data_IF_940032920762
#
_entry.id   IF_940032920762
#
_cell.length_a   1.000
_cell.length_b   1.000
_cell.length_c   1.000
_cell.angle_alpha   90.00
_cell.angle_beta   90.00
_cell.angle_gamma   90.00
#
_symmetry.space_group_name_H-M   'P 1'
#
loop_
_entity.id
_entity.type
_entity.pdbx_description
1 polymer ?
#
# COMPACT_ATOMS: atom_id res chain seq x y z
N UNK A 1 4.53 -2.28 13.57
CA UNK A 1 5.16 -2.93 12.65
C UNK A 1 4.22 -3.88 11.83
N UNK A 2 3.59 -4.71 11.65
CA UNK A 2 3.09 -5.70 10.35
C UNK A 2 2.45 -4.73 9.13
N UNK A 3 1.30 -4.33 9.70
CA UNK A 3 0.24 -3.56 9.10
C UNK A 3 1.26 -1.94 8.54
N UNK A 4 2.31 -1.91 8.97
CA UNK A 4 2.90 -0.73 8.30
C UNK A 4 3.90 -1.55 6.98
N UNK A 5 3.62 -2.81 6.85
CA UNK A 5 5.14 -3.03 5.84
C UNK A 5 5.83 -4.37 6.47
N UNK A 6 5.70 -4.26 7.61
CA UNK A 6 6.99 -4.53 8.09
C UNK A 6 7.39 -6.17 8.53
N UNK A 7 7.92 -6.95 8.05
CA UNK A 7 8.40 -8.11 8.65
C UNK A 7 9.40 -8.34 9.28
N UNK A 8 9.69 -9.50 10.61
CA UNK A 8 10.56 -9.78 11.51
C UNK A 8 11.93 -10.21 10.22
N UNK A 9 13.30 -9.67 10.29
CA UNK A 9 14.51 -10.15 9.19
C UNK A 9 15.46 -9.65 10.84
N UNK A 10 16.12 -10.78 11.77
CA UNK A 10 16.84 -10.24 12.26
C UNK A 10 18.45 -10.58 11.59
N UNK A 11 19.34 -9.69 11.68
CA UNK A 11 20.29 -9.77 11.58
C UNK A 11 21.67 -10.17 12.95
N UNK A 12 22.79 -10.57 12.65
CA UNK A 12 23.72 -11.00 14.23
C UNK A 12 23.93 -10.23 14.69
N UNK A 13 23.46 -8.76 14.29
CA UNK A 13 24.17 -7.20 15.28
C UNK A 13 22.96 -6.81 15.80
N UNK A 14 21.57 -6.97 15.05
CA UNK A 14 20.61 -6.25 15.06
C UNK A 14 19.36 -7.35 15.31
N UNK A 15 18.93 -7.62 16.64
CA UNK A 15 17.91 -8.63 16.97
C UNK A 15 16.42 -8.04 16.94
N UNK A 16 16.00 -6.71 16.75
CA UNK A 16 15.15 -6.26 16.57
C UNK A 16 14.75 -5.65 15.13
N UNK A 17 15.69 -5.97 13.78
CA UNK A 17 15.58 -5.52 12.45
C UNK A 17 14.33 -5.94 11.60
N UNK A 18 13.84 -5.49 10.91
CA UNK A 18 12.47 -5.79 10.26
C UNK A 18 12.91 -5.09 8.50
N UNK A 19 12.16 -5.09 8.11
CA UNK A 19 12.04 -4.94 6.65
C UNK A 19 10.90 -5.08 5.95
N UNK A 20 10.43 -3.91 5.32
CA UNK A 20 9.52 -3.57 4.21
C UNK A 20 9.29 -4.51 3.22
N UNK A 21 8.41 -5.26 3.29
CA UNK A 21 7.68 -6.01 2.15
C UNK A 21 8.01 -5.48 0.42
N UNK A 22 7.77 -4.47 0.39
CA UNK A 22 8.13 -3.14 -0.43
C UNK A 22 9.05 -3.02 -1.16
N UNK A 23 9.29 -2.14 -0.21
CA UNK A 23 10.68 -1.24 -0.29
C UNK A 23 11.89 -1.81 -0.31
N UNK A 24 11.72 -2.63 0.33
CA UNK A 24 13.00 -3.20 1.36
C UNK A 24 13.87 -2.51 2.30
N UNK A 25 13.51 -1.75 2.54
CA UNK A 25 13.89 -0.78 3.92
C UNK A 25 14.10 -1.59 5.35
N UNK A 26 15.12 -2.10 5.24
CA UNK A 26 15.74 -2.20 6.77
C UNK A 26 15.51 -1.39 7.81
N UNK A 27 15.19 -1.41 9.16
CA UNK A 27 14.93 -0.41 10.26
C UNK A 27 15.54 -1.34 11.79
N UNK A 28 15.83 -1.08 12.45
CA UNK A 28 16.12 -1.82 13.82
C UNK A 28 16.68 -0.82 14.60
N UNK A 29 17.06 -0.69 15.85
CA UNK A 29 17.00 0.10 17.49
C UNK A 29 15.64 0.95 17.71
N UNK A 30 14.30 0.41 17.73
CA UNK A 30 12.93 0.48 17.72
C UNK A 30 12.79 0.72 19.20
N UNK A 31 12.16 2.29 19.48
CA UNK A 31 11.84 1.96 20.84
C UNK A 31 10.36 1.82 20.88
N UNK A 32 10.03 1.31 22.25
CA UNK A 32 8.36 1.16 22.52
C UNK A 32 7.72 2.78 22.03
N UNK A 33 7.78 3.44 21.87
CA UNK A 33 7.21 5.01 21.60
C UNK A 33 7.56 5.05 20.08
N UNK A 34 8.02 4.29 19.13
CA UNK A 34 7.98 5.10 17.68
C UNK A 34 6.67 4.50 17.28
N UNK A 35 6.16 5.24 16.21
CA UNK A 35 5.23 4.79 15.39
C UNK A 35 5.84 4.06 13.83
N UNK A 36 5.40 2.68 14.06
CA UNK A 36 6.12 1.81 12.74
C UNK A 36 5.65 2.70 11.63
N UNK A 37 4.42 3.16 11.60
CA UNK A 37 4.07 4.22 10.34
C UNK A 37 4.51 5.47 9.71
N UNK A 38 4.90 6.82 11.02
CA UNK A 38 5.86 7.42 10.66
C UNK A 38 7.24 7.07 10.88
N UNK A 39 7.53 6.07 11.25
CA UNK A 39 8.79 5.99 11.25
C UNK A 39 9.38 5.44 9.38
N UNK A 40 8.32 4.63 8.88
CA UNK A 40 7.89 4.21 7.49
C UNK A 40 8.29 5.22 6.16
N UNK A 41 6.91 6.45 6.65
CA UNK A 41 7.12 7.90 5.86
C UNK A 41 8.18 8.33 5.84
N UNK A 42 8.69 8.63 6.93
CA UNK A 42 10.06 9.08 7.35
C UNK A 42 10.74 8.48 6.84
N UNK A 43 11.61 7.37 7.21
CA UNK A 43 12.96 6.51 6.69
C UNK A 43 12.59 6.57 4.78
N UNK A 44 11.27 6.24 4.64
CA UNK A 44 11.61 5.59 2.88
C UNK A 44 10.12 6.76 2.69
N UNK A 45 10.37 8.09 1.98
CA UNK A 45 8.87 8.81 1.99
C UNK A 45 8.44 8.19 0.09
N UNK A 46 9.09 7.39 -0.28
CA UNK A 46 9.15 7.15 -2.06
C UNK A 46 8.73 5.68 -1.86
N UNK A 47 8.68 4.93 -0.86
CA UNK A 47 7.35 3.85 -0.50
C UNK A 47 5.97 3.62 -0.65
N UNK A 48 5.94 3.20 -2.04
CA UNK A 48 4.43 2.78 -2.32
C UNK A 48 3.66 2.35 -0.91
N UNK A 49 4.14 1.92 -0.35
CA UNK A 49 3.22 1.58 0.91
C UNK A 49 3.14 2.79 1.82
N UNK A 50 4.27 3.21 2.25
CA UNK A 50 4.27 4.27 2.47
C UNK A 50 3.35 5.71 2.26
N UNK A 51 3.16 5.78 1.38
CA UNK A 51 3.21 6.61 0.74
C UNK A 51 1.41 6.23 0.66
N UNK A 52 0.82 4.67 0.04
CA UNK A 52 -0.64 4.95 0.07
C UNK A 52 -1.19 4.33 1.06
N UNK A 53 -0.32 3.56 2.29
CA UNK A 53 -1.43 3.32 3.50
C UNK A 53 -0.54 3.45 4.75
N UNK A 54 0.45 3.91 5.14
CA UNK A 54 1.08 4.75 6.13
C UNK A 54 1.15 6.15 6.48
N UNK A 55 1.02 6.97 5.52
CA UNK A 55 0.37 8.12 5.48
C UNK A 55 -0.86 8.56 5.41
N UNK A 56 -1.89 7.72 5.30
CA UNK A 56 -3.21 7.76 5.64
C UNK A 56 -4.01 7.32 7.06
N UNK A 57 -2.87 6.47 7.47
CA UNK A 57 -3.79 5.39 8.77
C UNK A 57 -3.95 7.05 10.20
N UNK A 58 -3.29 7.90 10.07
CA UNK A 58 -3.20 8.65 11.43
C UNK A 58 -4.45 9.85 11.21
N UNK A 59 -5.69 9.35 10.67
CA UNK A 59 -6.88 10.28 10.24
C UNK A 59 -8.17 10.35 11.39
N UNK A 60 -8.01 10.98 12.39
CA UNK A 60 -9.20 11.26 12.91
C UNK A 60 -10.92 11.08 12.32
N UNK A 61 -11.51 10.05 12.54
CA UNK A 61 -13.11 10.12 11.74
C UNK A 61 -13.32 11.48 11.28
N UNK A 62 -13.20 12.52 11.83
CA UNK A 62 -13.43 14.14 11.46
C UNK A 62 -12.26 14.70 10.08
N UNK A 63 -11.55 14.27 9.97
CA UNK A 63 -10.54 14.68 9.39
C UNK A 63 -10.81 13.69 8.16
N UNK A 64 -10.05 14.24 6.29
CA UNK A 64 -10.17 13.78 5.30
C UNK A 64 -8.25 13.22 5.07
N UNK A 65 -8.74 11.76 4.93
CA UNK A 65 -7.46 11.53 4.21
C UNK A 65 -6.34 12.22 3.29
N UNK A 66 -6.43 13.10 2.87
CA UNK A 66 -6.10 14.06 2.11
C UNK A 66 -6.01 15.45 2.24
N UNK A 67 -5.38 16.50 1.83
CA UNK A 67 -5.41 17.81 1.69
C UNK A 67 -6.15 18.30 0.34
N UNK A 68 -6.94 18.95 0.25
CA UNK A 68 -7.46 19.63 -1.17
C UNK A 68 -6.31 20.61 -1.62
N UNK A 69 -5.82 21.39 -1.27
CA UNK A 69 -4.32 22.17 -1.22
C UNK A 69 -3.45 21.63 -1.65
N UNK A 70 -3.34 20.20 -1.33
CA UNK A 70 -1.69 19.55 -2.02
C UNK A 70 -2.09 18.71 -2.49
N UNK A 71 -2.22 19.29 -4.01
CA UNK A 71 -2.83 18.17 -5.33
C UNK A 71 -1.95 17.21 -5.64
N UNK A 72 -1.02 16.87 -4.84
CA UNK A 72 -0.15 15.56 -5.05
C UNK A 72 -0.78 14.57 -4.26
N UNK A 73 -1.08 15.01 -2.86
CA UNK A 73 -2.03 14.09 -1.86
C UNK A 73 -3.52 13.37 -2.22
N UNK A 74 -4.20 14.32 -2.88
CA UNK A 74 -5.38 14.08 -3.46
C UNK A 74 -5.37 12.42 -4.18
N UNK A 75 -6.75 11.52 -3.91
CA UNK A 75 -6.27 10.70 -4.31
C UNK A 75 -7.01 9.91 -5.65
N UNK A 76 -7.29 11.16 -6.49
CA UNK A 76 -7.23 11.06 -8.08
C UNK A 76 -5.46 11.56 -8.45
N UNK A 77 -5.02 12.24 -7.96
CA UNK A 77 -3.30 12.55 -8.48
C UNK A 77 -2.81 11.54 -9.20
N UNK A 78 -1.90 11.94 -10.10
CA UNK A 78 -0.97 10.86 -10.55
C UNK A 78 -0.10 10.47 -9.59
N UNK A 79 0.30 11.30 -8.85
CA UNK A 79 1.30 10.35 -7.77
C UNK A 79 0.96 9.52 -7.18
N UNK A 80 -0.21 9.82 -6.49
CA UNK A 80 -1.14 8.85 -5.55
C UNK A 80 -1.51 6.94 -6.35
N UNK A 81 -1.76 7.62 -7.98
CA UNK A 81 -2.35 6.53 -8.73
C UNK A 81 -0.87 5.88 -8.95
N UNK A 82 0.44 6.23 -9.37
CA UNK A 82 1.46 5.60 -9.50
C UNK A 82 2.13 5.22 -8.57
N UNK A 83 1.85 5.43 -7.26
CA UNK A 83 1.94 5.08 -6.38
C UNK A 83 1.24 3.71 -5.83
N UNK A 84 -0.13 3.79 -5.78
CA UNK A 84 -0.93 2.50 -6.47
C UNK A 84 -0.58 1.44 -7.71
N UNK A 85 -0.29 1.76 -8.32
CA UNK A 85 0.59 0.61 -9.24
C UNK A 85 1.67 0.19 -8.82
N UNK A 86 2.56 0.68 -8.14
CA UNK A 86 3.79 -0.09 -7.21
C UNK A 86 3.29 -1.11 -6.37
N UNK A 87 2.24 -1.16 -5.81
CA UNK A 87 1.90 -1.47 -4.82
C UNK A 87 1.20 -3.19 -5.51
N UNK A 88 0.66 -3.20 -6.52
CA UNK A 88 0.25 -5.24 -7.34
C UNK A 88 1.85 -5.40 -7.91
N UNK A 89 3.00 -4.94 -7.72
CA UNK A 89 4.50 -5.52 -7.90
C UNK A 89 4.26 -6.23 -9.01
N UNK A 90 5.36 -7.60 -9.02
CA UNK A 90 5.23 -8.62 -9.82
C UNK A 90 3.96 -9.72 -9.52
N UNK A 91 2.86 -9.69 -8.44
CA UNK A 91 2.50 -10.53 -8.01
C UNK A 91 0.86 -10.81 -8.21
N UNK A 92 0.84 -9.44 -8.51
CA UNK A 92 -1.01 -9.44 -9.24
C UNK A 92 -1.24 -10.61 -10.10
N UNK A 93 -2.08 -11.63 -9.61
CA UNK A 93 -2.21 -12.73 -10.39
C UNK A 93 -3.17 -12.90 -11.73
N UNK A 94 -3.29 -11.41 -11.95
CA UNK A 94 -4.08 -11.46 -13.57
C UNK A 94 -3.18 -10.18 -14.06
N UNK A 95 -2.19 -9.81 -14.06
CA UNK A 95 -1.15 -9.55 -14.54
C UNK A 95 -0.84 -10.31 -16.10
N UNK A 96 -0.59 -9.00 -17.45
CA UNK A 96 -0.53 -9.67 -18.65
C UNK A 96 -1.56 -10.80 -19.26
N UNK A 97 -2.31 -11.04 -18.02
CA UNK A 97 -3.56 -11.65 -19.02
C UNK A 97 -4.53 -11.54 -19.81
N UNK A 98 -4.47 -11.86 -21.17
CA UNK A 98 -5.26 -11.71 -22.57
C UNK A 98 -6.51 -11.57 -22.41
N UNK A 99 -7.32 -10.40 -22.55
CA UNK A 99 -8.51 -9.59 -22.50
C UNK A 99 -9.35 -9.60 -20.97
N UNK A 100 -8.07 -9.78 -20.31
CA UNK A 100 -8.71 -9.19 -18.38
C UNK A 100 -8.88 -7.74 -18.89
N UNK A 101 -10.04 -7.51 -18.07
CA UNK A 101 -10.16 -5.70 -18.18
C UNK A 101 -9.85 -5.21 -17.10
N UNK A 102 -9.68 -6.16 -15.77
CA UNK A 102 -9.12 -5.82 -14.76
C UNK A 102 -7.41 -5.15 -14.40
N UNK A 103 -7.01 -4.17 -15.57
CA UNK A 103 -5.47 -4.46 -15.54
C UNK A 103 -5.07 -3.44 -14.11
N UNK A 104 -3.97 -4.29 -13.73
CA UNK A 104 -3.36 -2.68 -12.29
C UNK A 104 -3.45 -1.51 -12.60
N UNK A 105 -3.29 -0.89 -13.68
CA UNK A 105 -3.42 0.37 -14.24
C UNK A 105 -4.84 0.81 -14.07
N UNK A 106 -5.89 0.59 -13.87
CA UNK A 106 -7.05 0.59 -13.85
C UNK A 106 -7.45 0.28 -11.92
N UNK A 107 -7.18 -1.08 -11.48
CA UNK A 107 -7.29 -0.54 -10.39
C UNK A 107 -6.30 0.19 -9.85
N UNK A 108 -5.73 0.93 -9.83
CA UNK A 108 -5.15 1.69 -9.19
C UNK A 108 -5.59 2.79 -9.38
N UNK A 109 -6.05 3.41 -10.89
CA UNK A 109 -6.88 4.39 -11.01
C UNK A 109 -8.25 4.40 -10.35
N UNK A 110 -8.84 2.95 -10.13
CA UNK A 110 -10.54 2.58 -8.90
C UNK A 110 -10.06 3.27 -7.60
N UNK A 111 -8.64 3.41 -7.12
CA UNK A 111 -8.50 3.52 -6.31
C UNK A 111 -7.85 2.81 -4.86
N UNK A 112 -7.39 1.34 -5.77
CA UNK A 112 -7.09 0.00 -5.04
C UNK A 112 -5.69 0.50 -4.94
N UNK A 113 -5.61 -0.07 -3.68
CA UNK A 113 -3.60 -1.06 -3.88
C UNK A 113 -3.91 -2.70 -3.78
N UNK A 114 -2.83 -3.35 -3.88
CA UNK A 114 -2.99 -4.59 -3.74
C UNK A 114 -2.52 -5.20 -2.37
N UNK A 115 -3.47 -5.65 -1.70
CA UNK A 115 -3.63 -6.26 -0.32
C UNK A 115 -4.14 -7.46 -0.09
N UNK A 116 -3.37 -8.86 -0.68
CA UNK A 116 -3.56 -10.00 -0.71
C UNK A 116 -4.24 -10.53 0.83
N UNK A 117 -4.84 -11.49 0.78
CA UNK A 117 -5.44 -12.18 2.45
C UNK A 117 -4.65 -13.75 1.59
N UNK A 118 -4.90 -14.58 3.26
CA UNK A 118 -4.32 -16.01 3.21
C UNK A 118 -5.75 -16.44 2.08
N UNK A 119 -6.92 -15.89 2.25
CA UNK A 119 -8.04 -16.51 1.23
C UNK A 119 -8.06 -15.73 0.27
N UNK A 120 -7.22 -15.11 -0.48
CA UNK A 120 -7.54 -14.21 -1.91
C UNK A 120 -6.60 -13.53 -1.66
N UNK A 121 -5.55 -14.21 -2.73
CA UNK A 121 -4.27 -14.02 -3.87
C UNK A 121 -4.95 -12.49 -4.71
N UNK A 122 -6.04 -12.33 -5.04
CA UNK A 122 -6.69 -10.96 -5.69
C UNK A 122 -7.39 -10.35 -5.03
N UNK A 123 -7.38 -9.84 -3.69
CA UNK A 123 -7.63 -8.77 -2.75
C UNK A 123 -7.23 -7.75 -3.13
N UNK A 124 -7.80 -6.74 -3.77
CA UNK A 124 -7.34 -5.40 -3.80
C UNK A 124 -8.69 -4.40 -2.30
N UNK A 125 -7.89 -2.99 -1.82
CA UNK A 125 -8.42 -2.60 -1.02
C UNK A 125 -8.34 -0.81 -1.27
N UNK A 126 -9.68 0.17 -1.10
CA UNK A 126 -9.72 0.93 -0.82
C UNK A 126 -8.93 1.36 0.20
N UNK A 127 -7.58 2.38 0.62
CA UNK A 127 -7.43 2.95 1.38
C UNK A 127 -7.94 3.95 2.35
N UNK A 128 -8.86 4.98 1.78
CA UNK A 128 -10.02 5.83 1.91
C UNK A 128 -10.85 5.52 2.32
N UNK A 129 -12.01 4.49 1.70
CA UNK A 129 -13.02 4.05 2.48
C UNK A 129 -13.49 2.46 3.16
N UNK A 130 -12.29 1.97 2.81
CA UNK A 130 -11.70 0.34 3.57
C UNK A 130 -12.22 -0.61 2.98
N UNK A 131 -12.92 -0.41 1.61
CA UNK A 131 -13.48 -1.57 1.11
C UNK A 131 -12.19 -2.13 0.66
N UNK A 132 -12.59 -4.16 1.03
CA UNK A 132 -12.18 -4.80 -0.14
C UNK A 132 -12.51 -5.38 -1.10
N UNK A 133 -12.13 -5.62 -2.21
CA UNK A 133 -12.67 -6.64 -3.12
C UNK A 133 -11.48 -7.79 -3.61
N UNK A 134 -12.54 -9.17 -4.22
CA UNK A 134 -11.70 -9.97 -4.32
C UNK A 134 -12.64 -10.68 -5.56
N UNK A 135 -12.13 -12.13 -6.14
CA UNK A 135 -12.41 -12.67 -7.39
C UNK A 135 -12.92 -11.87 -8.35
N UNK A 136 -11.80 -11.26 -8.56
CA UNK A 136 -12.26 -10.66 -9.86
C UNK A 136 -11.99 -11.42 -11.43
N UNK A 137 -13.04 -11.12 -11.73
CA UNK A 137 -13.00 -11.94 -13.26
C UNK A 137 -12.76 -11.30 -14.51
N UNK A 138 -12.53 -11.63 -15.48
CA UNK A 138 -12.03 -11.30 -16.42
C UNK A 138 -12.55 -10.16 -17.25
N UNK A 139 -14.00 -10.15 -16.93
CA UNK A 139 -14.89 -8.92 -17.91
C UNK A 139 -14.98 -7.56 -16.54
N UNK A 140 -14.70 -7.45 -15.43
CA UNK A 140 -14.69 -7.15 -14.20
C UNK A 140 -14.33 -5.52 -14.87
N UNK A 141 -14.98 -4.28 -14.64
CA UNK A 141 -14.63 -3.16 -14.64
C UNK A 141 -14.42 -2.82 -13.40
N UNK A 142 -13.07 -2.21 -12.61
CA UNK A 142 -13.15 -1.63 -11.38
C UNK A 142 -13.16 -0.28 -11.49
N UNK A 143 -13.63 0.43 -12.90
CA UNK A 143 -14.13 1.82 -12.61
C UNK A 143 -15.75 1.84 -12.74
#
# INVERSE_FOLDING_TARGET
LAKAGFYFNPVPNSKDNVVCFLCNKSMEGWDPQDDPFEEHVKHSPDCAWAICYCSIRNINEDQLPFNWDDKDKLPTSKKMEDARIKTFGTWWPHAGKKGWVGTVKKMAKAGFIYSPTIGSLDNVTCQYCGVGLEGWEQKDDPM
#
